data_IF_951283613612
#
_entry.id   IF_951283613612
#
_cell.length_a   1.000
_cell.length_b   1.000
_cell.length_c   1.000
_cell.angle_alpha   90.00
_cell.angle_beta   90.00
_cell.angle_gamma   90.00
#
_symmetry.space_group_name_H-M   'P 1'
#
loop_
_entity.id
_entity.type
_entity.pdbx_description
1 polymer ?
#
# COMPACT_ATOMS: atom_id res chain seq x y z
N UNK A 1 0.70 -6.04 20.56
CA UNK A 1 1.55 -6.62 19.46
C UNK A 1 1.03 -7.86 18.87
N UNK A 2 0.18 -8.60 18.79
CA UNK A 2 -0.04 -9.41 17.56
C UNK A 2 -0.42 -8.66 16.44
N UNK A 3 -1.41 -7.91 17.05
CA UNK A 3 -2.31 -7.17 15.36
C UNK A 3 -1.54 -6.46 14.87
N UNK A 4 -0.85 -5.21 15.48
CA UNK A 4 0.03 -4.54 14.61
C UNK A 4 1.12 -5.27 13.45
N UNK A 5 1.61 -6.56 13.74
CA UNK A 5 2.32 -7.91 13.07
C UNK A 5 1.61 -7.90 12.23
N UNK A 6 0.22 -8.16 11.90
CA UNK A 6 -0.83 -8.15 10.88
C UNK A 6 -1.10 -7.09 9.98
N UNK A 7 -0.95 -6.10 10.63
CA UNK A 7 -0.93 -4.81 9.69
C UNK A 7 0.48 -4.09 9.18
N UNK A 8 1.23 -4.76 9.88
CA UNK A 8 2.80 -4.10 8.86
C UNK A 8 2.97 -5.19 7.89
N UNK A 9 2.44 -6.46 8.03
CA UNK A 9 2.45 -7.61 6.92
C UNK A 9 1.39 -7.42 5.78
N UNK A 10 0.49 -6.82 5.94
CA UNK A 10 -0.67 -6.43 5.19
C UNK A 10 0.25 -4.96 4.39
N UNK A 11 0.67 -4.25 4.94
CA UNK A 11 1.56 -3.31 4.23
C UNK A 11 2.50 -3.08 3.29
N UNK A 12 3.18 -4.42 3.95
CA UNK A 12 4.36 -5.59 2.62
C UNK A 12 4.05 -5.78 1.73
N UNK A 13 3.27 -6.49 1.50
CA UNK A 13 2.30 -7.21 0.61
C UNK A 13 1.73 -6.25 -0.37
N UNK A 14 1.08 -5.21 0.16
CA UNK A 14 0.56 -4.46 -0.68
C UNK A 14 1.73 -3.50 -1.12
N UNK A 15 2.66 -3.24 -0.50
CA UNK A 15 4.00 -2.26 -1.31
C UNK A 15 4.13 -3.23 -2.46
N UNK A 16 4.47 -4.31 -2.31
CA UNK A 16 4.78 -5.12 -3.32
C UNK A 16 4.13 -5.79 -4.52
N UNK A 17 3.18 -5.21 -4.29
CA UNK A 17 2.12 -5.40 -5.96
C UNK A 17 1.93 -4.24 -5.78
N UNK A 18 2.41 -2.84 -5.73
CA UNK A 18 2.85 -1.80 -6.26
C UNK A 18 4.18 -1.96 -7.04
N UNK A 19 5.22 -2.29 -6.59
CA UNK A 19 6.13 -2.50 -7.15
C UNK A 19 6.36 -3.92 -8.26
N UNK A 20 5.26 -4.67 -8.75
CA UNK A 20 4.93 -5.62 -9.46
C UNK A 20 3.85 -4.65 -10.61
N UNK A 21 3.47 -3.99 -10.66
CA UNK A 21 3.26 -3.06 -11.35
C UNK A 21 3.79 -1.93 -12.38
N UNK A 22 5.49 -1.43 -11.67
CA UNK A 22 6.34 -0.55 -12.03
C UNK A 22 6.38 -1.05 -13.75
N UNK A 23 6.75 -2.72 -13.74
CA UNK A 23 7.18 -2.95 -15.49
C UNK A 23 5.82 -2.16 -16.07
N UNK A 24 4.37 -2.22 -16.18
CA UNK A 24 3.60 -2.26 -16.40
C UNK A 24 3.73 -0.44 -17.08
N UNK A 25 3.90 0.00 -16.06
CA UNK A 25 4.14 1.52 -15.96
C UNK A 25 5.30 1.99 -16.67
N UNK A 26 6.12 1.27 -17.13
CA UNK A 26 7.38 2.08 -17.79
C UNK A 26 6.79 1.54 -19.25
N UNK A 27 6.03 0.33 -19.67
CA UNK A 27 5.94 0.18 -20.94
C UNK A 27 5.01 0.41 -21.99
N UNK A 28 4.83 2.27 -22.02
CA UNK A 28 4.23 2.93 -22.18
C UNK A 28 2.40 2.60 -22.52
N UNK A 29 2.23 1.96 -21.54
CA UNK A 29 0.60 1.75 -21.49
C UNK A 29 0.28 2.40 -19.91
N UNK A 30 -0.06 3.56 -19.72
CA UNK A 30 -0.55 4.03 -18.82
C UNK A 30 -2.07 3.88 -18.57
N UNK A 31 -2.94 2.80 -18.75
CA UNK A 31 -4.18 2.47 -18.77
C UNK A 31 -4.68 3.14 -17.81
N UNK A 32 -5.85 4.14 -17.92
CA UNK A 32 -6.34 5.08 -16.60
C UNK A 32 -6.67 3.76 -15.48
N UNK A 33 -7.13 2.32 -16.16
CA UNK A 33 -7.76 1.63 -14.75
C UNK A 33 -5.96 1.39 -13.68
N UNK A 34 -4.84 1.42 -14.69
CA UNK A 34 -3.59 1.54 -13.57
C UNK A 34 -3.54 2.46 -12.92
N UNK A 35 -3.89 3.62 -13.18
CA UNK A 35 -3.60 4.69 -12.71
C UNK A 35 -4.58 5.06 -11.58
N UNK A 36 -5.98 4.70 -11.68
CA UNK A 36 -6.66 4.86 -10.72
C UNK A 36 -6.43 3.82 -9.78
N UNK A 37 -5.94 2.30 -9.85
CA UNK A 37 -5.50 1.57 -8.65
C UNK A 37 -3.94 1.70 -8.20
N UNK A 38 -3.14 2.61 -8.61
CA UNK A 38 -1.84 3.13 -8.34
C UNK A 38 -2.49 4.60 -7.20
N UNK A 39 -3.65 5.08 -7.86
CA UNK A 39 -3.94 5.84 -6.61
C UNK A 39 -4.37 5.69 -5.04
N UNK A 40 -5.23 4.56 -5.50
CA UNK A 40 -6.24 3.63 -4.67
C UNK A 40 -4.91 2.61 -3.63
N UNK A 41 -4.10 2.14 -4.15
CA UNK A 41 -2.82 1.43 -3.32
C UNK A 41 -2.06 2.65 -2.53
N UNK A 42 -2.20 4.26 -3.22
CA UNK A 42 -1.05 4.97 -2.35
C UNK A 42 -2.02 5.56 -1.36
N UNK A 43 -3.17 5.73 -1.23
CA UNK A 43 -4.11 5.88 -0.39
C UNK A 43 -4.40 4.51 1.15
N UNK A 44 -4.38 3.41 0.60
CA UNK A 44 -4.14 2.10 1.46
C UNK A 44 -3.27 2.17 2.40
N UNK A 45 -1.96 2.50 1.50
CA UNK A 45 -0.61 2.49 2.53
C UNK A 45 -0.38 3.54 3.09
N UNK A 46 -0.91 4.77 2.99
CA UNK A 46 -1.22 6.03 3.82
C UNK A 46 -2.07 5.69 5.02
N UNK A 47 -3.11 5.05 4.59
CA UNK A 47 -4.37 4.54 6.13
C UNK A 47 -3.75 3.81 6.81
N UNK A 48 -3.04 2.44 6.39
CA UNK A 48 -2.53 1.53 7.32
C UNK A 48 -1.56 2.03 7.80
N UNK A 49 -0.39 3.29 7.38
CA UNK A 49 0.79 3.95 8.20
C UNK A 49 -0.05 4.46 9.31
N UNK A 50 -1.14 5.35 9.24
CA UNK A 50 -1.86 6.13 10.14
C UNK A 50 -2.30 4.82 11.33
N UNK A 51 -3.16 4.05 10.96
CA UNK A 51 -3.75 3.12 11.67
C UNK A 51 -2.40 2.66 12.85
N UNK A 52 -1.42 2.48 11.97
CA UNK A 52 0.00 1.59 13.02
C UNK A 52 0.28 2.91 13.76
N UNK A 53 0.47 3.94 13.21
CA UNK A 53 0.73 5.22 14.25
C UNK A 53 -0.24 5.27 15.36
N UNK A 54 -1.30 5.82 15.43
CA UNK A 54 -2.54 5.56 16.09
C UNK A 54 -2.61 4.55 17.43
N UNK A 55 -2.23 3.10 16.40
CA UNK A 55 -2.63 2.11 17.05
C UNK A 55 -0.86 2.06 18.72
N UNK A 56 0.40 2.62 18.11
CA UNK A 56 1.70 3.02 19.06
C UNK A 56 1.47 4.25 19.69
N UNK A 57 0.77 5.12 19.32
CA UNK A 57 0.40 6.22 20.27
C UNK A 57 -0.79 5.74 21.66
N UNK A 58 -1.43 4.26 21.50
CA UNK A 58 -1.64 4.01 22.72
C UNK A 58 -1.73 3.12 23.35
N UNK A 59 -0.08 2.55 23.39
CA UNK A 59 0.35 1.91 24.08
C UNK A 59 1.50 2.51 24.73
#
# INVERSE_FOLDING_TARGET
MKKSIYIKAVMVVFGLLILSRIPDLLNNGMNPVTLVSSIVELCFIVWGILVLRNENDKQ
#
